data_IF_870570367252
#
_entry.id   IF_870570367252
#
_cell.length_a   1.000
_cell.length_b   1.000
_cell.length_c   1.000
_cell.angle_alpha   90.00
_cell.angle_beta   90.00
_cell.angle_gamma   90.00
#
_symmetry.space_group_name_H-M   'P 1'
#
loop_
_entity.id
_entity.type
_entity.pdbx_description
1 polymer ?
#
# COMPACT_ATOMS: atom_id res chain seq x y z
N UNK A 1 10.72 -50.65 28.25
CA UNK A 1 10.26 -50.43 26.83
C UNK A 1 9.25 -48.70 26.68
N UNK A 2 8.76 -48.32 27.65
CA UNK A 2 7.63 -47.34 27.76
C UNK A 2 8.11 -46.37 27.27
N UNK A 3 9.00 -45.58 27.56
CA UNK A 3 9.78 -44.61 27.58
C UNK A 3 9.83 -43.79 25.70
N UNK A 4 10.00 -44.74 25.03
CA UNK A 4 10.24 -44.71 23.45
C UNK A 4 8.79 -44.10 22.82
N UNK A 5 7.81 -45.39 23.52
CA UNK A 5 6.31 -44.75 22.96
C UNK A 5 5.44 -43.29 23.15
N UNK A 6 6.05 -43.37 24.56
CA UNK A 6 5.68 -41.60 25.15
C UNK A 6 6.09 -40.50 24.39
N UNK A 7 7.66 -40.78 24.44
CA UNK A 7 8.56 -39.54 23.56
C UNK A 7 8.07 -39.51 22.02
N UNK A 8 7.97 -40.64 21.01
CA UNK A 8 7.21 -40.67 19.53
C UNK A 8 5.64 -40.17 20.33
N UNK A 9 4.61 -39.95 21.24
CA UNK A 9 3.39 -39.21 21.54
C UNK A 9 3.49 -37.96 21.34
N UNK A 10 4.37 -37.51 22.14
CA UNK A 10 5.31 -36.43 22.24
C UNK A 10 5.46 -35.56 21.08
N UNK A 11 6.11 -36.27 20.33
CA UNK A 11 6.48 -35.16 19.31
C UNK A 11 5.69 -35.41 17.76
N UNK A 12 4.54 -36.16 18.18
CA UNK A 12 3.29 -36.51 16.98
C UNK A 12 2.45 -35.11 17.49
N UNK A 13 1.92 -35.11 19.05
CA UNK A 13 1.34 -34.05 19.33
C UNK A 13 2.36 -32.60 18.91
N UNK A 14 3.07 -32.51 19.33
CA UNK A 14 4.17 -31.05 18.65
C UNK A 14 3.99 -30.91 17.13
N UNK A 15 3.96 -31.95 16.63
CA UNK A 15 3.74 -31.89 14.84
C UNK A 15 2.61 -31.70 14.70
N UNK A 16 1.21 -31.82 15.13
CA UNK A 16 -0.17 -31.90 14.91
C UNK A 16 -0.44 -30.09 15.51
N UNK A 17 0.15 -29.77 16.19
CA UNK A 17 0.15 -28.89 16.97
C UNK A 17 0.62 -27.44 15.87
N UNK A 18 2.05 -28.03 15.14
CA UNK A 18 2.48 -27.12 14.32
C UNK A 18 1.53 -27.14 12.97
N UNK A 19 1.28 -28.29 12.29
CA UNK A 19 0.32 -27.79 11.30
C UNK A 19 -0.79 -27.29 11.59
N UNK A 20 -1.60 -27.67 12.56
CA UNK A 20 -3.05 -26.67 13.08
C UNK A 20 -2.63 -25.64 12.66
N UNK A 21 -1.27 -24.72 13.23
CA UNK A 21 -0.68 -23.52 13.78
C UNK A 21 -0.60 -22.83 12.38
N UNK A 22 -0.19 -23.67 11.33
CA UNK A 22 0.31 -23.15 9.67
C UNK A 22 -1.10 -23.34 9.38
N UNK A 23 -1.98 -24.19 9.27
CA UNK A 23 -3.51 -24.05 8.68
C UNK A 23 -4.41 -23.15 9.22
N UNK A 24 -4.28 -22.60 10.77
CA UNK A 24 -5.05 -21.35 10.76
C UNK A 24 -4.58 -20.51 10.33
N UNK A 25 -3.17 -19.80 10.38
CA UNK A 25 -2.23 -18.40 9.67
C UNK A 25 -2.91 -18.94 8.52
N UNK A 26 -3.25 -19.98 7.54
CA UNK A 26 -3.15 -20.22 5.99
C UNK A 26 -4.85 -19.60 5.95
N UNK A 27 -5.84 -19.98 6.50
CA UNK A 27 -6.97 -19.58 6.54
C UNK A 27 -7.46 -18.30 6.73
N UNK A 28 -6.68 -18.06 8.37
CA UNK A 28 -6.60 -16.42 8.38
C UNK A 28 -6.55 -15.32 7.07
N UNK A 29 -5.06 -15.87 6.49
CA UNK A 29 -4.58 -15.23 5.41
C UNK A 29 -5.75 -15.14 4.27
N UNK A 30 -6.28 -16.51 3.96
CA UNK A 30 -6.94 -16.42 2.60
C UNK A 30 -8.59 -15.42 2.88
N UNK A 31 -8.80 -15.96 4.50
CA UNK A 31 -10.09 -15.17 4.90
C UNK A 31 -9.86 -13.40 4.89
N UNK A 32 -9.23 -13.20 5.34
CA UNK A 32 -8.40 -11.58 5.08
C UNK A 32 -8.66 -10.88 3.53
N UNK A 33 -7.96 -11.95 2.40
CA UNK A 33 -7.89 -11.22 1.13
C UNK A 33 -9.84 -11.03 1.02
N UNK A 34 -10.11 -11.51 1.20
CA UNK A 34 -11.99 -11.40 1.44
C UNK A 34 -12.54 -9.90 2.08
N UNK A 35 -12.00 -9.82 3.08
CA UNK A 35 -12.05 -8.40 3.96
C UNK A 35 -11.93 -6.94 2.82
N UNK A 36 -13.24 -6.23 2.10
CA UNK A 36 -12.80 -5.15 1.41
C UNK A 36 -12.94 -3.93 2.93
N UNK A 37 -12.07 -3.35 3.51
CA UNK A 37 -11.31 -2.94 4.53
C UNK A 37 -11.79 -1.19 4.02
N UNK A 38 -12.81 -1.11 3.00
CA UNK A 38 -13.60 0.45 2.07
C UNK A 38 -14.60 1.38 3.35
N UNK A 39 -13.62 1.79 4.25
CA UNK A 39 -13.89 2.71 4.96
C UNK A 39 -14.08 4.48 4.58
N UNK A 40 -15.15 5.34 4.98
CA UNK A 40 -15.88 6.43 4.29
C UNK A 40 -14.25 7.12 5.25
N UNK A 41 -13.56 7.90 4.80
CA UNK A 41 -12.93 8.58 5.32
C UNK A 41 -13.64 9.86 5.55
N UNK A 42 -13.32 10.59 6.52
CA UNK A 42 -13.85 11.75 6.52
C UNK A 42 -12.76 12.71 6.07
N UNK A 43 -11.78 12.52 6.28
CA UNK A 43 -10.44 13.13 5.32
C UNK A 43 -9.13 12.13 5.35
N UNK A 44 -8.69 12.50 4.14
CA UNK A 44 -7.63 11.99 3.78
C UNK A 44 -6.02 12.93 3.74
N UNK A 45 -5.18 12.04 4.23
CA UNK A 45 -4.18 12.84 3.70
C UNK A 45 -2.79 11.78 3.32
N UNK A 46 -2.51 12.92 2.07
CA UNK A 46 -1.63 12.32 0.94
C UNK A 46 -0.44 12.77 1.48
N UNK A 47 0.73 11.57 1.52
CA UNK A 47 1.86 11.42 1.77
C UNK A 47 2.77 10.94 0.72
N UNK A 48 3.62 11.78 0.23
CA UNK A 48 3.98 11.83 -0.93
C UNK A 48 5.58 12.43 -1.17
N UNK A 49 6.69 12.61 -2.64
CA UNK A 49 7.09 13.81 -2.56
C UNK A 49 7.16 14.97 -2.89
N UNK A 50 7.57 16.01 -2.71
CA UNK A 50 7.23 17.37 -3.13
C UNK A 50 7.29 17.64 -4.28
N UNK A 51 7.76 17.53 -5.28
CA UNK A 51 7.50 17.55 -6.42
C UNK A 51 6.61 16.91 -7.27
N UNK A 52 6.13 15.95 -6.51
CA UNK A 52 4.77 15.48 -7.20
C UNK A 52 3.82 15.52 -6.48
N UNK A 53 3.86 16.48 -5.16
CA UNK A 53 2.67 16.27 -4.76
C UNK A 53 1.38 17.08 -5.14
N UNK A 54 1.64 18.02 -5.71
CA UNK A 54 0.71 18.89 -7.09
C UNK A 54 0.01 17.71 -7.49
N UNK A 55 0.62 17.14 -8.21
CA UNK A 55 -0.18 16.23 -9.48
C UNK A 55 -1.23 15.16 -8.48
N UNK A 56 -0.81 14.63 -7.33
CA UNK A 56 -1.35 13.95 -6.32
C UNK A 56 -2.73 14.23 -5.98
N UNK A 57 -2.41 15.99 -5.66
CA UNK A 57 -3.83 16.33 -4.80
C UNK A 57 -4.57 16.47 -6.15
N UNK A 58 -4.26 16.26 -7.19
CA UNK A 58 -5.00 17.13 -7.93
C UNK A 58 -5.79 15.49 -8.56
N UNK A 59 -5.53 14.60 -8.50
CA UNK A 59 -5.65 12.78 -9.02
C UNK A 59 -6.78 12.86 -7.89
N UNK A 60 -6.40 13.34 -6.71
CA UNK A 60 -7.15 13.65 -5.39
C UNK A 60 -8.95 13.58 -5.35
N UNK A 61 -8.83 15.20 -5.76
CA UNK A 61 -9.66 15.77 -5.97
C UNK A 61 -10.82 15.85 -6.96
N UNK A 62 -10.29 14.71 -8.16
CA UNK A 62 -11.11 13.90 -9.25
C UNK A 62 -11.75 12.87 -9.03
N UNK A 63 -10.85 12.15 -7.89
CA UNK A 63 -11.38 10.85 -7.56
C UNK A 63 -12.38 11.16 -6.18
N UNK A 64 -13.05 12.66 -6.07
CA UNK A 64 -14.01 12.57 -4.81
C UNK A 64 -13.46 12.44 -3.26
N UNK A 65 -12.00 12.74 -3.60
CA UNK A 65 -11.26 12.02 -2.25
C UNK A 65 -10.93 13.55 -1.27
N UNK A 66 -11.44 13.64 -0.24
CA UNK A 66 -11.26 14.97 0.73
C UNK A 66 -9.98 14.78 1.07
N UNK A 67 -8.79 15.44 0.19
CA UNK A 67 -7.65 15.00 0.68
C UNK A 67 -6.90 16.37 1.51
N UNK A 68 -5.77 16.38 2.14
CA UNK A 68 -4.81 17.39 2.66
C UNK A 68 -2.99 17.12 2.04
N UNK A 69 -2.86 17.90 1.78
CA UNK A 69 -1.12 17.71 0.96
C UNK A 69 -0.32 17.76 2.72
N UNK A 70 0.59 16.15 2.99
CA UNK A 70 1.49 16.07 3.55
C UNK A 70 2.93 15.94 3.03
N UNK A 71 3.49 16.70 2.23
CA UNK A 71 4.83 16.41 1.41
C UNK A 71 5.67 16.11 2.20
N UNK A 72 6.70 15.09 1.62
CA UNK A 72 7.68 14.65 2.60
C UNK A 72 8.91 16.02 2.30
N UNK A 73 9.48 15.76 3.24
CA UNK A 73 10.68 17.11 3.52
C UNK A 73 11.77 16.68 2.92
N UNK A 74 12.22 15.28 2.98
CA UNK A 74 13.11 15.09 1.85
C UNK A 74 13.03 14.10 0.30
N UNK A 75 13.69 14.06 -0.66
CA UNK A 75 13.40 13.59 -1.40
C UNK A 75 14.37 12.62 -1.87
N UNK A 76 14.13 11.23 -2.51
CA UNK A 76 15.28 10.13 -3.17
C UNK A 76 16.11 10.98 -4.34
N UNK A 77 15.15 12.10 -4.77
CA UNK A 77 16.27 12.83 -6.09
C UNK A 77 16.66 13.58 -5.03
N UNK A 78 17.95 13.58 -4.78
CA UNK A 78 18.76 14.54 -3.97
C UNK A 78 19.53 15.53 -4.84
N UNK A 79 20.29 15.35 -6.40
CA UNK A 79 21.26 15.80 -7.12
C UNK A 79 19.97 16.60 -8.44
N UNK A 80 20.45 17.63 -8.42
CA UNK A 80 19.93 18.45 -10.00
C UNK A 80 19.76 17.50 -10.98
N UNK A 81 21.01 16.61 -11.30
CA UNK A 81 20.81 15.63 -12.46
C UNK A 81 19.56 14.49 -12.18
N UNK A 82 18.92 14.44 -11.18
CA UNK A 82 18.22 13.53 -10.63
C UNK A 82 16.98 14.05 -10.47
N UNK A 83 16.61 15.33 -10.13
CA UNK A 83 15.68 16.41 -9.55
C UNK A 83 15.31 16.85 -10.99
N UNK A 84 16.02 17.01 -11.78
CA UNK A 84 15.39 17.86 -13.15
C UNK A 84 14.77 16.76 -14.15
N UNK A 85 15.36 16.19 -14.46
CA UNK A 85 14.51 14.36 -14.73
C UNK A 85 13.50 14.27 -14.41
N UNK A 86 12.96 14.22 -13.11
CA UNK A 86 11.96 14.12 -12.29
C UNK A 86 11.05 15.17 -12.51
N UNK A 87 11.33 16.54 -12.14
CA UNK A 87 10.51 17.70 -12.98
C UNK A 87 9.52 17.65 -13.82
N UNK A 88 10.64 17.39 -14.57
CA UNK A 88 10.48 17.01 -16.12
C UNK A 88 9.28 16.77 -16.57
N UNK A 89 8.92 15.45 -15.50
CA UNK A 89 8.33 14.15 -15.91
C UNK A 89 6.85 14.26 -15.13
N UNK A 90 6.93 14.95 -14.07
CA UNK A 90 5.98 15.54 -13.50
C UNK A 90 5.07 16.35 -14.33
N UNK A 91 5.89 17.51 -14.69
CA UNK A 91 5.43 18.65 -15.45
C UNK A 91 4.30 18.12 -16.79
N UNK A 92 4.97 16.96 -17.11
CA UNK A 92 4.73 16.54 -18.36
C UNK A 92 3.17 15.70 -18.24
N UNK A 93 3.50 14.50 -17.01
CA UNK A 93 2.07 14.29 -16.64
C UNK A 93 1.22 15.12 -16.10
N UNK A 94 1.52 16.12 -15.54
CA UNK A 94 0.61 17.03 -15.10
C UNK A 94 -0.21 17.73 -15.87
N UNK A 95 0.54 18.43 -17.12
CA UNK A 95 0.07 18.91 -18.08
C UNK A 95 -0.96 18.34 -19.16
N UNK A 96 -0.61 16.88 -19.38
CA UNK A 96 -1.03 15.67 -19.95
C UNK A 96 -2.33 15.31 -19.01
N UNK A 97 -2.42 14.69 -18.08
CA UNK A 97 -3.71 14.75 -17.49
C UNK A 97 -5.11 15.84 -17.18
N UNK A 98 -4.07 17.34 -16.86
CA UNK A 98 -5.27 18.63 -17.31
C UNK A 98 -5.85 18.66 -18.38
N UNK A 99 -5.09 18.23 -19.44
CA UNK A 99 -5.66 18.22 -21.03
C UNK A 99 -6.46 17.06 -21.04
N UNK A 100 -6.31 15.63 -20.76
CA UNK A 100 -7.48 14.55 -20.72
C UNK A 100 -8.87 15.00 -19.84
N UNK A 101 -8.24 15.97 -18.62
CA UNK A 101 -9.74 16.05 -18.04
C UNK A 101 -10.63 17.25 -18.67
N UNK A 102 -9.99 18.17 -19.14
CA UNK A 102 -11.03 19.38 -20.33
C UNK A 102 -11.40 18.27 -21.55
N UNK A 103 -10.64 17.13 -21.63
CA UNK A 103 -11.22 16.65 -23.05
C UNK A 103 -12.02 15.46 -22.38
N UNK A 104 -12.00 14.52 -21.70
CA UNK A 104 -13.07 13.87 -20.74
C UNK A 104 -13.60 14.45 -19.79
N UNK A 105 -14.68 15.93 -18.79
CA UNK A 105 -15.17 15.48 -18.08
C UNK A 105 -15.38 14.11 -17.60
N UNK A 106 -15.70 14.60 -16.19
CA UNK A 106 -16.70 13.58 -15.68
C UNK A 106 -17.44 13.88 -15.42
#
# INVERSE_FOLDING_TARGET
MKKIRTRNKVILLLLLLTVGYIGKNVFDICSFSTEDQRQKADVAIIVSDSLHMKRAMLLAEDAGINAYSSPTPTSRYVSLRTKIPFLARETFYYIGYKWYRVVFPK
#
